data_IF_237718909994
#
_entry.id   IF_237718909994
#
_cell.length_a   1.000
_cell.length_b   1.000
_cell.length_c   1.000
_cell.angle_alpha   90.00
_cell.angle_beta   90.00
_cell.angle_gamma   90.00
#
_symmetry.space_group_name_H-M   'P 1'
#
loop_
_entity.id
_entity.type
_entity.pdbx_description
1 polymer ?
#
# COMPACT_ATOMS: atom_id res chain seq x y z
N UNK A 1 -2.11 -16.17 44.42
CA UNK A 1 -3.19 -15.97 44.24
C UNK A 1 -3.68 -14.51 43.90
N UNK A 2 -3.89 -14.29 42.34
CA UNK A 2 -4.14 -12.87 41.79
C UNK A 2 -5.40 -12.46 42.75
N UNK A 3 -5.60 -11.46 42.66
CA UNK A 3 -6.55 -10.73 43.46
C UNK A 3 -7.44 -10.83 42.48
N UNK A 4 -8.95 -10.94 43.28
CA UNK A 4 -10.24 -10.76 42.48
C UNK A 4 -9.89 -9.44 41.73
N UNK A 5 -9.67 -8.25 42.65
CA UNK A 5 -10.19 -7.53 41.31
C UNK A 5 -8.53 -7.09 40.08
N UNK A 6 -8.04 -7.54 40.27
CA UNK A 6 -6.74 -7.74 39.40
C UNK A 6 -7.14 -8.42 38.13
N UNK A 7 -7.62 -9.72 38.60
CA UNK A 7 -8.11 -10.75 37.26
C UNK A 7 -9.46 -10.19 37.03
N UNK A 8 -10.67 -9.41 37.14
CA UNK A 8 -11.43 -8.44 36.60
C UNK A 8 -11.14 -7.47 35.59
N UNK A 9 -9.98 -6.76 36.30
CA UNK A 9 -9.15 -5.61 35.08
C UNK A 9 -8.52 -6.10 34.38
N UNK A 10 -7.79 -7.49 34.43
CA UNK A 10 -7.31 -7.78 32.93
C UNK A 10 -8.45 -8.29 32.18
N UNK A 11 -9.46 -8.88 32.55
CA UNK A 11 -10.38 -9.27 32.23
C UNK A 11 -11.30 -8.52 31.13
N UNK A 12 -11.30 -7.31 31.63
CA UNK A 12 -12.11 -6.35 31.32
C UNK A 12 -10.89 -5.82 29.97
N UNK A 13 -9.65 -5.88 29.97
CA UNK A 13 -8.69 -5.47 29.03
C UNK A 13 -8.55 -6.32 27.77
N UNK A 14 -8.79 -7.70 28.16
CA UNK A 14 -8.47 -8.48 27.18
C UNK A 14 -10.09 -8.39 26.22
N UNK A 15 -10.94 -8.23 26.46
CA UNK A 15 -12.26 -7.90 26.23
C UNK A 15 -12.30 -6.76 25.13
N UNK A 16 -11.27 -6.02 25.63
CA UNK A 16 -11.69 -4.17 25.01
C UNK A 16 -10.18 -4.58 23.62
N UNK A 17 -9.18 -5.37 23.79
CA UNK A 17 -8.37 -5.85 22.94
C UNK A 17 -9.07 -6.64 22.14
N UNK A 18 -9.93 -7.79 22.39
CA UNK A 18 -11.01 -8.44 21.71
C UNK A 18 -11.40 -8.13 20.37
N UNK A 19 -12.60 -7.09 21.17
CA UNK A 19 -13.56 -6.07 20.34
C UNK A 19 -12.76 -4.85 19.29
N UNK A 20 -11.46 -4.51 19.70
CA UNK A 20 -10.57 -3.65 18.88
C UNK A 20 -10.04 -4.68 17.66
N UNK A 21 -9.50 -6.15 17.89
CA UNK A 21 -8.72 -6.84 16.95
C UNK A 21 -9.95 -7.30 16.22
N UNK A 22 -11.13 -7.61 16.93
CA UNK A 22 -12.59 -8.00 15.81
C UNK A 22 -13.19 -6.89 14.76
N UNK A 23 -13.04 -5.42 15.50
CA UNK A 23 -13.45 -4.26 14.59
C UNK A 23 -11.98 -3.96 13.76
N UNK A 24 -11.04 -4.54 14.22
CA UNK A 24 -9.62 -4.02 12.86
C UNK A 24 -9.84 -5.54 11.79
N UNK A 25 -10.24 -6.61 12.01
CA UNK A 25 -10.77 -7.75 11.62
C UNK A 25 -12.20 -7.37 10.27
N UNK A 26 -12.91 -6.62 10.52
CA UNK A 26 -13.86 -6.27 9.81
C UNK A 26 -13.45 -6.21 8.47
N UNK A 27 -13.50 -6.83 7.57
CA UNK A 27 -13.06 -7.28 5.89
C UNK A 27 -13.72 -6.19 5.17
N UNK A 28 -13.35 -5.08 4.88
CA UNK A 28 -13.70 -3.40 3.87
C UNK A 28 -13.41 -2.08 4.17
N UNK A 29 -12.50 -2.30 5.72
CA UNK A 29 -12.34 -0.59 5.96
C UNK A 29 -10.71 -1.05 5.69
N UNK A 30 -9.89 -0.24 4.41
CA UNK A 30 -8.75 0.36 4.46
C UNK A 30 -7.73 1.03 5.47
N UNK A 31 -6.98 0.45 6.71
CA UNK A 31 -6.71 1.16 7.42
C UNK A 31 -6.47 2.75 7.26
N UNK A 32 -6.60 3.81 8.07
CA UNK A 32 -6.12 5.03 7.92
C UNK A 32 -4.83 5.31 7.07
N UNK A 33 -4.50 5.86 6.38
CA UNK A 33 -3.46 6.46 5.61
C UNK A 33 -2.92 4.88 4.51
N UNK A 34 -3.91 4.62 4.22
CA UNK A 34 -3.51 3.62 3.31
C UNK A 34 -5.04 3.68 2.29
N UNK A 35 -4.07 3.17 0.87
CA UNK A 35 -5.57 3.09 -0.09
C UNK A 35 -4.91 1.80 -1.56
N UNK A 36 -5.89 1.33 -1.59
CA UNK A 36 -5.85 0.48 -2.59
C UNK A 36 -4.94 0.76 -3.90
N UNK A 37 -4.15 -0.15 -4.50
CA UNK A 37 -3.32 -0.43 -4.94
C UNK A 37 -3.55 -0.05 -6.34
N UNK A 38 -4.40 -0.91 -6.95
CA UNK A 38 -5.01 -0.20 -7.89
C UNK A 38 -5.29 0.76 -8.53
N UNK A 39 -6.09 1.30 -7.45
CA UNK A 39 -6.57 2.81 -7.51
C UNK A 39 -5.13 3.98 -7.66
N UNK A 40 -4.64 3.64 -6.94
CA UNK A 40 -3.20 4.46 -7.04
C UNK A 40 -2.05 3.82 -8.08
N UNK A 41 -1.73 2.77 -8.62
CA UNK A 41 -1.18 2.19 -10.31
C UNK A 41 -2.19 2.78 -11.29
N UNK A 42 -3.45 2.76 -11.20
CA UNK A 42 -3.99 4.10 -11.90
C UNK A 42 -3.90 4.90 -12.17
N UNK A 43 -3.50 6.19 -11.17
CA UNK A 43 -3.73 7.22 -10.66
C UNK A 43 -2.08 7.65 -11.46
N UNK A 44 -0.92 6.95 -11.50
CA UNK A 44 0.16 6.58 -11.73
C UNK A 44 0.51 6.22 -13.17
N UNK A 45 -0.33 6.23 -13.75
CA UNK A 45 -0.57 5.14 -15.24
C UNK A 45 0.55 3.88 -15.33
N UNK A 46 0.18 3.22 -14.04
CA UNK A 46 0.94 1.92 -14.41
C UNK A 46 0.13 0.77 -13.86
N UNK A 47 0.85 -0.69 -14.51
CA UNK A 47 -0.06 -1.75 -14.28
C UNK A 47 0.00 -2.33 -12.96
N UNK A 48 -0.87 -2.99 -12.45
CA UNK A 48 -1.16 -3.32 -10.91
C UNK A 48 0.28 -3.74 -10.46
N UNK A 49 0.63 -5.19 -11.39
CA UNK A 49 1.58 -6.11 -11.00
C UNK A 49 2.94 -4.97 -10.98
N UNK A 50 3.20 -3.41 -12.02
CA UNK A 50 4.16 -2.76 -12.26
C UNK A 50 4.20 -1.92 -10.47
N UNK A 51 2.94 -1.65 -10.33
CA UNK A 51 2.86 -0.72 -8.96
C UNK A 51 3.05 -1.55 -7.87
N UNK A 52 2.77 -2.94 -7.89
CA UNK A 52 3.55 -3.88 -6.63
C UNK A 52 4.90 -3.90 -6.89
N UNK A 53 5.71 -4.53 -7.92
CA UNK A 53 7.07 -4.06 -7.92
C UNK A 53 7.36 -2.24 -7.58
N UNK A 54 7.21 -1.64 -7.39
CA UNK A 54 7.55 -0.12 -7.08
C UNK A 54 7.34 -0.04 -5.71
N UNK A 55 6.21 -0.68 -5.05
CA UNK A 55 5.76 -0.29 -3.70
C UNK A 55 6.81 -1.08 -3.00
N UNK A 56 7.64 -2.93 -3.24
CA UNK A 56 8.14 -3.84 -2.73
C UNK A 56 9.47 -3.13 -3.21
N UNK A 57 10.09 -2.39 -4.25
CA UNK A 57 11.61 -2.15 -4.15
C UNK A 57 11.82 -0.94 -3.46
N UNK A 58 10.77 0.16 -3.32
CA UNK A 58 10.94 1.36 -2.95
C UNK A 58 10.56 1.19 -1.00
N UNK A 59 10.07 0.16 -0.81
CA UNK A 59 10.11 -0.32 0.68
C UNK A 59 8.93 0.62 1.51
N UNK A 60 7.75 0.78 0.90
CA UNK A 60 6.56 0.76 0.84
C UNK A 60 5.65 -0.09 1.43
N UNK A 61 5.03 0.31 2.63
CA UNK A 61 4.10 -1.07 3.40
C UNK A 61 3.18 -1.44 2.49
N UNK A 62 2.92 -3.03 2.37
CA UNK A 62 1.98 -3.45 1.45
C UNK A 62 0.94 -4.27 2.21
N UNK A 63 -0.11 -4.28 2.19
CA UNK A 63 -0.87 -5.18 3.36
C UNK A 63 -1.87 -5.75 2.14
N UNK A 64 -1.98 -7.42 2.53
CA UNK A 64 -3.39 -7.71 1.64
C UNK A 64 -5.16 -7.24 1.63
N UNK A 65 -5.77 -6.99 0.87
CA UNK A 65 -6.87 -6.47 1.23
C UNK A 65 -7.80 -6.74 0.10
N UNK A 66 -8.50 -8.00 0.72
CA UNK A 66 -9.51 -8.35 -0.12
C UNK A 66 -8.62 -9.64 -1.53
N UNK A 67 -8.92 -9.56 -2.72
CA UNK A 67 -8.24 -10.23 -3.62
C UNK A 67 -7.38 -9.12 -4.19
N UNK A 68 -7.11 -7.94 -3.39
CA UNK A 68 -5.79 -7.21 -4.12
C UNK A 68 -5.01 -6.69 -2.35
N UNK A 69 -3.94 -5.83 -3.22
CA UNK A 69 -3.31 -5.41 -2.00
C UNK A 69 -3.71 -3.63 -2.03
N UNK A 70 -3.41 -2.66 -0.82
CA UNK A 70 -3.49 -1.81 -0.42
C UNK A 70 -1.96 -1.35 0.61
N UNK A 71 -1.48 -0.36 -0.38
CA UNK A 71 -0.66 0.48 -0.01
C UNK A 71 -0.62 2.24 0.73
N UNK A 72 0.33 2.21 1.37
CA UNK A 72 0.48 3.55 2.23
C UNK A 72 0.74 4.79 0.80
N UNK A 73 -0.68 5.21 1.18
CA UNK A 73 -0.57 6.28 -0.16
C UNK A 73 0.25 6.93 -0.03
N UNK A 74 0.65 8.63 0.94
CA UNK A 74 1.74 9.37 0.77
C UNK A 74 2.80 8.76 0.42
N UNK A 75 3.43 7.51 1.42
CA UNK A 75 4.59 6.90 0.66
C UNK A 75 4.77 6.63 -0.74
N UNK A 76 3.76 5.84 -1.17
CA UNK A 76 3.69 5.03 -2.87
C UNK A 76 3.66 6.15 -3.51
N UNK A 77 2.90 7.12 -3.64
CA UNK A 77 2.93 8.58 -3.98
C UNK A 77 4.37 9.15 -4.44
N UNK A 78 4.83 9.76 -3.15
CA UNK A 78 6.24 9.84 -2.98
C UNK A 78 7.37 8.98 -4.21
N UNK A 79 7.20 7.47 -3.51
CA UNK A 79 7.94 6.67 -4.05
C UNK A 79 7.75 6.57 -5.96
N UNK A 80 6.16 6.63 -6.33
CA UNK A 80 5.81 6.41 -7.70
C UNK A 80 6.42 7.70 -8.72
N UNK A 81 6.49 9.18 -7.47
CA UNK A 81 7.07 10.21 -8.56
C UNK A 81 8.29 10.22 -8.95
N UNK A 82 9.09 9.75 -7.55
CA UNK A 82 10.93 9.48 -7.75
C UNK A 82 11.24 8.73 -9.35
N UNK A 83 10.37 7.61 -9.15
CA UNK A 83 10.43 6.32 -10.48
C UNK A 83 9.76 6.95 -11.61
N UNK A 84 8.64 7.61 -11.66
CA UNK A 84 8.09 8.03 -13.00
C UNK A 84 9.57 9.13 -13.31
N UNK A 85 9.90 10.28 -12.59
CA UNK A 85 10.48 10.76 -12.66
C UNK A 85 11.92 10.87 -12.97
N UNK A 86 12.47 9.77 -13.01
CA UNK A 86 13.51 8.76 -13.13
C UNK A 86 13.30 8.34 -14.37
N UNK A 87 12.55 7.60 -14.81
CA UNK A 87 12.47 6.76 -15.84
C UNK A 87 12.80 7.70 -17.25
N UNK A 88 13.53 6.66 -17.90
CA UNK A 88 13.64 7.12 -19.64
C UNK A 88 13.40 6.33 -20.39
N UNK A 89 12.69 6.79 -21.88
CA UNK A 89 11.87 6.19 -22.85
C UNK A 89 12.92 6.41 -24.06
N UNK A 90 13.20 5.38 -24.64
CA UNK A 90 14.05 5.49 -25.92
C UNK A 90 12.75 6.23 -26.95
N UNK A 91 13.28 7.50 -27.90
CA UNK A 91 12.30 7.71 -28.64
C UNK A 91 11.18 6.97 -29.61
N UNK A 92 10.27 6.84 -29.73
CA UNK A 92 9.67 6.14 -30.36
C UNK A 92 8.86 4.90 -29.82
N UNK A 93 9.74 4.56 -28.99
CA UNK A 93 9.57 3.39 -27.84
C UNK A 93 8.24 3.32 -27.28
N UNK A 94 7.15 2.75 -27.00
CA UNK A 94 6.10 2.48 -26.60
C UNK A 94 6.29 1.94 -24.56
N UNK A 95 7.61 2.12 -24.58
CA UNK A 95 8.31 1.45 -22.86
C UNK A 95 9.11 2.28 -22.71
N UNK A 96 8.77 2.61 -21.19
CA UNK A 96 9.90 3.08 -20.29
C UNK A 96 10.89 2.40 -19.52
N UNK A 97 11.73 2.88 -19.17
CA UNK A 97 12.89 1.89 -18.09
C UNK A 97 12.91 2.54 -16.60
N UNK A 98 13.06 2.12 -15.89
CA UNK A 98 14.06 2.79 -14.97
C UNK A 98 14.18 1.38 -13.81
N UNK A 99 15.48 1.66 -13.42
CA UNK A 99 16.86 0.60 -12.86
C UNK A 99 15.56 -0.10 -11.82
N UNK A 100 14.70 0.41 -10.60
CA UNK A 100 13.98 0.29 -9.84
C UNK A 100 12.88 -1.15 -10.24
N UNK A 101 12.04 -0.41 -11.75
CA UNK A 101 10.83 -1.46 -11.82
C UNK A 101 10.98 -2.21 -12.75
N UNK A 102 12.59 -1.69 -13.76
CA UNK A 102 12.79 -2.56 -14.79
C UNK A 102 12.04 -1.66 -16.07
N UNK A 103 11.38 -2.69 -17.19
CA UNK A 103 10.57 -2.11 -18.31
C UNK A 103 9.02 -1.68 -17.98
N UNK A 104 8.54 -1.05 -18.52
CA UNK A 104 7.28 -0.52 -18.24
C UNK A 104 6.11 0.15 -19.33
N UNK A 105 5.11 0.00 -19.23
CA UNK A 105 4.25 0.98 -19.98
C UNK A 105 3.76 1.95 -19.25
N UNK A 106 3.70 3.59 -19.21
CA UNK A 106 3.23 4.45 -18.87
C UNK A 106 1.66 4.74 -20.05
N UNK A 107 0.39 4.55 -19.00
CA UNK A 107 -0.93 5.64 -20.10
C UNK A 107 -0.67 6.58 -20.03
N UNK A 108 -0.42 7.34 -19.22
CA UNK A 108 -0.16 9.23 -18.82
C UNK A 108 0.99 9.19 -18.08
N UNK A 109 1.44 10.39 -18.77
CA UNK A 109 2.70 11.14 -17.29
C UNK A 109 1.81 11.30 -16.30
N UNK A 110 1.66 10.96 -14.70
CA UNK A 110 1.40 11.99 -14.15
C UNK A 110 1.88 13.43 -13.66
N UNK A 111 1.02 14.12 -14.90
CA UNK A 111 1.31 16.45 -14.63
C UNK A 111 1.08 16.36 -13.29
N UNK A 112 2.00 17.00 -12.31
CA UNK A 112 2.49 17.19 -11.21
C UNK A 112 1.50 18.82 -11.10
#
# INVERSE_FOLDING_TARGET
MISTLKFNELEKRVAALELALAAMQRKGSVPEGMAPLTTLAAEMGLSTCKAEELARNCGVMIVRHGNGHAVHEAKFREAALIVIKGAKRKYGSKYWYHPLIGKFTMSARPQL
#
